data_IF_865066017622
#
_entry.id   IF_865066017622
#
_cell.length_a   1.000
_cell.length_b   1.000
_cell.length_c   1.000
_cell.angle_alpha   90.00
_cell.angle_beta   90.00
_cell.angle_gamma   90.00
#
_symmetry.space_group_name_H-M   'P 1'
#
loop_
_entity.id
_entity.type
_entity.pdbx_description
1 polymer ?
#
# COMPACT_ATOMS: atom_id res chain seq x y z
N UNK A 1 -10.97 6.54 11.85
CA UNK A 1 -10.22 6.46 10.75
C UNK A 1 -9.59 7.49 10.79
N UNK A 2 -8.79 7.48 9.59
CA UNK A 2 -7.19 7.84 9.73
C UNK A 2 -7.15 9.10 8.69
N UNK A 3 -6.82 10.24 8.98
CA UNK A 3 -6.42 11.73 8.03
C UNK A 3 -5.21 12.10 7.84
N UNK A 4 -4.64 12.31 6.84
CA UNK A 4 -3.20 12.20 6.60
C UNK A 4 -2.99 13.50 5.99
N UNK A 5 -2.12 14.55 5.94
CA UNK A 5 -1.95 15.63 5.60
C UNK A 5 -2.03 15.88 4.31
N UNK A 6 -1.96 14.95 3.28
CA UNK A 6 -2.67 14.69 1.71
C UNK A 6 -3.84 14.87 1.72
N UNK A 7 -4.76 14.50 2.28
CA UNK A 7 -6.15 14.67 2.32
C UNK A 7 -6.69 13.16 2.21
N UNK A 8 -5.88 12.37 2.65
CA UNK A 8 -6.32 11.16 1.77
C UNK A 8 -6.76 10.71 3.11
N UNK A 9 -8.10 9.60 2.59
CA UNK A 9 -8.25 8.86 4.22
C UNK A 9 -9.05 7.23 3.98
N UNK A 10 -8.08 6.57 4.82
CA UNK A 10 -8.24 5.28 4.56
C UNK A 10 -9.14 4.78 5.46
N UNK A 11 -8.94 3.50 6.00
CA UNK A 11 -9.24 2.96 6.90
C UNK A 11 -7.92 2.56 7.99
N UNK A 12 -8.14 2.24 9.32
CA UNK A 12 -6.76 1.71 9.77
C UNK A 12 -6.62 0.66 9.57
N UNK A 13 -7.62 -0.43 9.70
CA UNK A 13 -7.24 -2.00 9.30
C UNK A 13 -6.74 -1.41 8.24
N UNK A 14 -7.14 -1.59 7.13
CA UNK A 14 -6.39 -1.65 5.93
C UNK A 14 -5.56 -1.24 5.97
N UNK A 15 -4.85 -0.51 6.05
CA UNK A 15 -3.17 0.60 6.03
C UNK A 15 -2.85 -0.94 7.17
N UNK A 16 -2.97 -0.91 8.45
CA UNK A 16 -2.30 -1.74 9.37
C UNK A 16 -2.30 -3.46 8.46
N UNK A 17 -3.14 -3.79 7.57
CA UNK A 17 -3.10 -5.01 7.24
C UNK A 17 -2.13 -4.91 6.35
N UNK A 18 -2.21 -4.05 5.19
CA UNK A 18 -1.18 -3.66 4.03
C UNK A 18 0.46 -3.84 4.57
N UNK A 19 0.27 -2.71 5.68
CA UNK A 19 2.13 -2.65 6.35
C UNK A 19 2.44 -3.42 6.73
N UNK A 20 1.80 -4.46 7.42
CA UNK A 20 2.16 -6.01 8.04
C UNK A 20 2.60 -6.66 7.21
N UNK A 21 1.73 -6.97 5.57
CA UNK A 21 1.92 -7.78 4.44
C UNK A 21 3.42 -7.16 3.73
N UNK A 22 3.64 -5.77 3.60
CA UNK A 22 4.50 -5.66 3.05
C UNK A 22 6.07 -5.62 4.23
N UNK A 23 5.77 -5.34 4.80
CA UNK A 23 6.97 -5.63 6.00
C UNK A 23 7.17 -7.17 6.23
N UNK A 24 6.27 -8.23 6.02
CA UNK A 24 6.81 -9.54 5.80
C UNK A 24 7.61 -9.48 4.46
N UNK A 25 6.90 -9.19 3.38
CA UNK A 25 7.26 -9.95 2.00
C UNK A 25 8.90 -8.75 2.08
N UNK A 26 9.14 -7.73 2.82
CA UNK A 26 10.36 -7.11 2.95
C UNK A 26 11.58 -7.75 4.14
N UNK A 27 11.28 -8.56 4.96
CA UNK A 27 11.83 -9.48 5.27
C UNK A 27 11.89 -10.93 4.91
N UNK A 28 11.04 -11.36 3.84
CA UNK A 28 11.53 -12.35 2.94
C UNK A 28 12.42 -12.21 1.91
N UNK A 29 12.38 -11.12 1.56
CA UNK A 29 13.36 -10.62 0.16
C UNK A 29 14.90 -10.34 0.81
N UNK A 30 14.90 -9.69 2.13
CA UNK A 30 15.85 -9.55 2.93
C UNK A 30 16.25 -8.05 2.63
N UNK A 31 15.35 -6.88 2.22
CA UNK A 31 15.34 -5.91 1.91
C UNK A 31 15.41 -5.37 3.31
N UNK A 32 16.78 -4.23 3.48
CA UNK A 32 17.56 -3.83 4.47
C UNK A 32 17.22 -2.14 4.12
N UNK A 33 17.11 -1.64 3.35
CA UNK A 33 16.95 -0.19 3.12
C UNK A 33 16.20 -0.05 1.94
N UNK A 34 15.07 0.76 2.47
CA UNK A 34 13.93 1.40 1.33
C UNK A 34 13.59 2.68 1.56
N UNK A 35 13.11 3.65 0.62
CA UNK A 35 13.24 5.17 0.74
C UNK A 35 12.00 5.12 1.70
N UNK A 36 10.81 4.34 1.56
CA UNK A 36 9.53 4.32 2.10
C UNK A 36 9.48 3.50 3.49
N UNK A 37 9.02 3.59 4.46
CA UNK A 37 8.64 2.61 5.04
C UNK A 37 7.24 1.65 4.78
N UNK A 38 7.31 0.63 5.11
CA UNK A 38 6.33 -0.48 4.70
C UNK A 38 4.83 0.72 4.70
N UNK A 39 4.73 1.36 5.87
CA UNK A 39 3.21 1.95 6.20
C UNK A 39 3.21 3.05 5.42
N UNK A 40 4.32 3.57 5.08
CA UNK A 40 4.55 4.79 4.17
C UNK A 40 3.85 4.16 2.60
N UNK A 41 4.62 2.96 2.48
CA UNK A 41 4.21 2.12 1.02
C UNK A 41 2.42 2.26 1.44
N UNK A 42 2.73 1.44 1.88
CA UNK A 42 0.59 0.70 2.11
C UNK A 42 -0.33 1.92 1.92
N UNK A 43 0.26 3.28 2.53
CA UNK A 43 -0.64 4.39 2.67
C UNK A 43 -0.61 5.05 1.13
N UNK A 44 0.65 4.99 0.28
CA UNK A 44 0.91 5.46 -1.20
C UNK A 44 -0.05 4.20 -1.74
N UNK A 45 -0.08 3.39 -1.94
CA UNK A 45 -0.52 2.38 -2.36
C UNK A 45 -2.40 2.58 -2.00
N UNK A 46 -2.82 2.80 -0.98
CA UNK A 46 -4.03 2.53 -0.82
C UNK A 46 -4.80 3.96 -1.08
N UNK A 47 -3.82 5.32 -0.96
CA UNK A 47 -4.06 6.41 -1.42
C UNK A 47 -4.36 6.18 -3.01
N UNK A 48 -3.77 5.64 -3.97
CA UNK A 48 -3.93 5.35 -5.65
C UNK A 48 -5.02 4.47 -5.64
N UNK A 49 -5.17 3.45 -4.57
CA UNK A 49 -6.14 2.61 -5.14
C UNK A 49 -7.93 3.34 -4.57
N UNK A 50 -8.01 3.86 -3.98
CA UNK A 50 -8.85 4.68 -3.28
C UNK A 50 -9.17 5.71 -4.03
N UNK A 51 -8.23 6.72 -4.16
CA UNK A 51 -8.83 8.09 -4.84
C UNK A 51 -8.31 8.10 -5.99
N UNK A 52 -7.81 7.40 -6.78
CA UNK A 52 -7.10 7.52 -8.27
C UNK A 52 -6.47 8.19 -8.31
N UNK A 53 -5.33 8.84 -7.26
CA UNK A 53 -4.34 10.33 -7.65
C UNK A 53 -3.48 9.71 -8.66
N UNK A 54 -2.87 10.01 -9.53
CA UNK A 54 -1.88 9.99 -10.55
C UNK A 54 -0.80 9.85 -9.97
N UNK A 55 0.25 9.07 -9.80
CA UNK A 55 1.84 8.36 -9.59
C UNK A 55 2.43 9.52 -9.68
N UNK A 56 2.51 11.09 -10.52
CA UNK A 56 3.01 11.84 -10.10
C UNK A 56 2.87 12.90 -8.83
N UNK A 57 1.73 12.98 -8.92
CA UNK A 57 0.77 13.60 -7.55
C UNK A 57 1.35 12.96 -6.33
N UNK A 58 1.39 11.61 -6.04
CA UNK A 58 1.54 11.14 -4.95
C UNK A 58 2.95 10.83 -4.72
N UNK A 59 3.80 11.10 -5.93
CA UNK A 59 5.39 11.01 -5.45
C UNK A 59 5.94 12.10 -5.04
N UNK A 60 5.01 13.50 -5.58
CA UNK A 60 5.61 14.67 -4.56
C UNK A 60 5.03 14.95 -3.78
N UNK A 61 4.00 13.84 -3.35
CA UNK A 61 3.66 14.45 -1.95
C UNK A 61 4.57 13.70 -0.69
N UNK A 62 4.66 12.64 -1.58
CA UNK A 62 5.67 11.56 -0.40
C UNK A 62 7.46 11.86 -0.62
N UNK A 63 8.01 12.69 -1.50
CA UNK A 63 9.19 12.94 -1.83
C UNK A 63 9.90 11.63 -2.29
N UNK A 64 9.39 11.21 -3.13
CA UNK A 64 10.10 10.27 -4.34
C UNK A 64 9.49 10.55 -5.59
N UNK A 65 10.47 10.55 -6.55
CA UNK A 65 10.45 9.84 -8.09
C UNK A 65 9.11 9.42 -8.66
N UNK A 66 8.76 9.61 -9.26
CA UNK A 66 7.43 8.91 -10.11
C UNK A 66 8.26 6.93 -10.26
N UNK A 67 8.75 6.81 -10.68
CA UNK A 67 9.12 5.47 -11.19
C UNK A 67 9.47 4.88 -9.90
N UNK A 68 9.56 5.86 -8.94
CA UNK A 68 10.10 5.07 -7.15
C UNK A 68 8.29 4.51 -6.95
N UNK A 69 7.86 5.80 -7.39
CA UNK A 69 5.92 5.34 -6.60
C UNK A 69 5.24 4.44 -7.49
N UNK A 70 5.75 4.37 -8.55
CA UNK A 70 5.05 2.99 -9.67
C UNK A 70 5.36 1.76 -8.92
N UNK A 71 6.64 1.50 -8.69
CA UNK A 71 7.33 0.28 -8.28
C UNK A 71 6.94 0.03 -6.79
N UNK A 72 6.82 0.93 -5.82
CA UNK A 72 5.96 0.75 -4.37
C UNK A 72 4.66 0.50 -4.82
N UNK A 73 3.34 1.10 -5.97
CA UNK A 73 2.34 0.69 -5.86
C UNK A 73 2.52 -0.54 -6.87
N UNK A 74 2.89 -0.71 -7.41
CA UNK A 74 3.13 -2.27 -8.05
C UNK A 74 3.53 -3.52 -7.47
N UNK A 75 4.38 -3.01 -6.47
CA UNK A 75 4.85 -4.38 -5.71
C UNK A 75 3.53 -4.56 -4.39
N UNK A 76 2.86 -3.45 -4.43
CA UNK A 76 2.14 -3.44 -2.85
C UNK A 76 0.79 -4.25 -3.74
N UNK A 77 0.49 -4.19 -4.91
CA UNK A 77 -0.84 -4.21 -5.56
C UNK A 77 -0.35 -6.02 -5.84
N UNK A 78 0.68 -6.00 -6.20
CA UNK A 78 1.07 -7.94 -6.27
C UNK A 78 0.82 -8.55 -4.50
N UNK A 79 1.15 -7.86 -4.07
CA UNK A 79 1.02 -8.52 -2.66
C UNK A 79 -0.58 -8.91 -2.61
N UNK A 80 -1.53 -7.49 -2.67
CA UNK A 80 -2.70 -7.94 -2.13
C UNK A 80 -3.18 -8.94 -3.60
N UNK A 81 -3.03 -8.84 -4.61
CA UNK A 81 -3.35 -10.11 -5.35
C UNK A 81 -2.77 -11.57 -5.22
N UNK A 82 -1.97 -11.12 -4.80
CA UNK A 82 -1.33 -12.67 -4.37
C UNK A 82 -2.30 -13.37 -2.67
N UNK A 83 -3.34 -12.22 -2.30
CA UNK A 83 -4.13 -12.79 -1.20
C UNK A 83 -5.71 -12.78 -1.79
N UNK A 84 -5.87 -12.01 -3.05
CA UNK A 84 -7.35 -12.70 -3.27
C UNK A 84 -8.07 -13.37 -3.44
N UNK A 85 -7.14 -14.79 -3.60
CA UNK A 85 -8.29 -16.04 -3.01
C UNK A 85 -9.08 -16.06 -1.63
N UNK A 86 -8.05 -15.76 -0.60
CA UNK A 86 -7.99 -15.80 0.50
C UNK A 86 -9.18 -14.64 0.69
N UNK A 87 -8.70 -13.31 0.07
CA UNK A 87 -9.80 -12.82 0.73
C UNK A 87 -11.13 -12.79 0.33
N UNK A 88 -10.88 -13.41 -1.04
CA UNK A 88 -12.86 -13.60 -2.06
C UNK A 88 -13.51 -14.81 -0.78
N UNK A 89 -12.56 -15.60 -0.17
CA UNK A 89 -13.19 -16.48 0.78
C UNK A 89 -13.71 -16.23 1.57
N UNK A 90 -12.98 -15.49 2.50
CA UNK A 90 -13.67 -14.36 3.46
C UNK A 90 -14.78 -14.11 3.61
N UNK A 91 -14.69 -13.13 2.48
CA UNK A 91 -16.23 -12.66 1.87
C UNK A 91 -17.16 -13.65 1.49
N UNK A 92 -17.10 -14.32 0.94
CA UNK A 92 -18.10 -15.56 1.20
C UNK A 92 -18.65 -15.76 2.13
N UNK A 93 -18.16 -16.52 3.01
CA UNK A 93 -17.78 -16.59 4.15
C UNK A 93 -19.11 -15.95 5.37
N UNK A 94 -18.16 -14.80 5.32
CA UNK A 94 -18.88 -13.51 5.66
C UNK A 94 -20.57 -13.23 5.40
N UNK A 95 -20.94 -13.50 4.39
CA UNK A 95 -22.10 -13.17 3.78
C UNK A 95 -23.24 -14.22 3.52
#
# INVERSE_FOLDING_TARGET
MLVYPSGVDVSSSALRFLSAKLRQRRQELGTRWRRLSAGRQALLTLAHLRNGHPYAQLAAGFGIGTTTAYRYITEAVEVLAALAPTLAEAVRTAS
#
